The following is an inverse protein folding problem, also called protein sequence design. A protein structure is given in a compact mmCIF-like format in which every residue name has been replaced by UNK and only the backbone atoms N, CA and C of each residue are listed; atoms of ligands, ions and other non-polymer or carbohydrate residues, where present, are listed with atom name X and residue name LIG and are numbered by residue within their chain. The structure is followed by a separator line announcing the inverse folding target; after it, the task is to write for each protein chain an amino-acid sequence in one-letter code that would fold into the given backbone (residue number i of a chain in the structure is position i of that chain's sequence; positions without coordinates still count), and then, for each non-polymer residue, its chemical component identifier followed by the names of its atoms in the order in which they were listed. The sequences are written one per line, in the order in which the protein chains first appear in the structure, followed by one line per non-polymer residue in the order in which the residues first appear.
data_IF_152241019385
#
_entry.id   IF_152241019385
#
_cell.length_a   1.000
_cell.length_b   1.000
_cell.length_c   1.000
_cell.angle_alpha   90.00
_cell.angle_beta   90.00
_cell.angle_gamma   90.00
#
_symmetry.space_group_name_H-M   'P 1'
#
loop_
_entity.id
_entity.type
_entity.pdbx_description
1 polymer ?
#
# COMPACT_ATOMS: atom_id res chain seq x y z
N UNK A 1 -27.95 37.21 4.21
CA UNK A 1 -26.90 36.95 3.72
C UNK A 1 -27.18 35.61 3.24
N UNK A 2 -26.72 35.71 1.81
CA UNK A 2 -26.43 34.58 1.00
C UNK A 2 -25.08 33.58 0.87
N UNK A 3 -25.33 32.52 1.51
CA UNK A 3 -23.99 31.64 0.81
C UNK A 3 -24.41 31.07 -0.09
N UNK A 4 -23.25 31.62 -1.27
CA UNK A 4 -23.33 31.19 -2.44
C UNK A 4 -21.97 29.82 -2.08
N UNK A 5 -22.46 28.90 -1.83
CA UNK A 5 -21.68 27.51 -2.44
C UNK A 5 -21.86 27.02 -3.96
N UNK A 6 -21.29 27.96 -4.85
CA UNK A 6 -20.31 27.65 -5.14
C UNK A 6 -19.11 26.20 -4.97
N UNK A 7 -19.39 24.90 -5.83
CA UNK A 7 -18.44 24.24 -5.80
C UNK A 7 -18.19 24.59 -7.09
N UNK A 8 -17.31 25.06 -7.52
CA UNK A 8 -16.77 24.69 -8.86
C UNK A 8 -16.41 23.56 -9.38
N UNK A 9 -16.95 23.41 -9.91
CA UNK A 9 -17.03 21.79 -10.85
C UNK A 9 -15.52 21.63 -11.12
N UNK A 10 -15.13 22.68 -11.81
CA UNK A 10 -13.69 22.29 -12.42
C UNK A 10 -12.48 22.10 -11.90
N UNK A 11 -12.43 21.45 -10.20
CA UNK A 11 -11.45 20.42 -9.95
C UNK A 11 -12.08 18.44 -9.92
N UNK A 12 -13.20 18.45 -9.80
CA UNK A 12 -13.53 17.27 -10.11
C UNK A 12 -13.14 16.90 -11.64
N UNK A 13 -13.83 18.10 -12.41
CA UNK A 13 -13.60 18.10 -13.91
C UNK A 13 -12.20 17.58 -13.91
N UNK A 14 -10.72 18.73 -13.52
CA UNK A 14 -9.50 18.61 -13.45
C UNK A 14 -8.97 17.36 -12.93
N UNK A 15 -9.25 16.57 -11.73
CA UNK A 15 -9.11 15.55 -11.02
C UNK A 15 -9.51 13.97 -11.99
N UNK A 16 -10.47 13.89 -12.98
CA UNK A 16 -10.70 13.13 -13.86
C UNK A 16 -10.28 13.38 -14.80
N UNK A 17 -9.98 14.39 -15.30
CA UNK A 17 -9.24 14.62 -16.94
C UNK A 17 -7.48 14.35 -16.40
N UNK A 18 -6.98 14.45 -15.61
CA UNK A 18 -5.87 14.53 -14.93
C UNK A 18 -5.25 13.25 -14.36
N UNK A 19 -6.00 12.53 -13.47
CA UNK A 19 -5.45 11.25 -13.38
C UNK A 19 -6.55 9.73 -13.89
N UNK A 20 -7.35 10.39 -15.25
CA UNK A 20 -8.04 9.22 -15.74
C UNK A 20 -9.03 8.19 -14.53
N UNK A 21 -10.12 9.25 -13.53
CA UNK A 21 -10.34 8.54 -12.37
C UNK A 21 -11.45 7.60 -13.39
N UNK A 22 -11.60 6.43 -12.43
CA UNK A 22 -13.06 5.66 -13.49
C UNK A 22 -14.28 5.46 -12.69
N UNK A 23 -15.53 5.98 -13.03
CA UNK A 23 -16.68 5.96 -12.67
C UNK A 23 -16.76 7.02 -11.55
N UNK A 24 -16.01 8.19 -11.34
CA UNK A 24 -15.91 8.99 -10.40
C UNK A 24 -16.78 10.24 -9.91
N UNK A 25 -17.62 9.85 -8.38
CA UNK A 25 -18.85 10.76 -8.28
C UNK A 25 -18.34 12.28 -7.90
N UNK A 26 -19.33 13.08 -8.13
CA UNK A 26 -19.11 13.97 -7.66
C UNK A 26 -19.27 14.44 -6.45
N UNK A 27 -18.18 15.05 -5.73
CA UNK A 27 -18.27 15.74 -4.02
C UNK A 27 -17.66 16.80 -3.59
N UNK A 28 -17.92 17.44 -2.60
CA UNK A 28 -17.22 18.48 -1.72
C UNK A 28 -15.86 18.12 -1.73
N UNK A 29 -15.17 17.25 -1.58
CA UNK A 29 -13.84 16.95 -0.95
C UNK A 29 -12.92 16.58 -2.19
N UNK A 30 -12.99 17.16 -3.39
CA UNK A 30 -12.62 16.89 -4.48
C UNK A 30 -10.99 17.85 -4.62
N UNK A 31 -11.22 18.93 -4.16
CA UNK A 31 -10.54 20.24 -4.07
C UNK A 31 -9.09 19.58 -3.58
N UNK A 32 -9.72 18.69 -1.81
CA UNK A 32 -8.65 18.61 -0.69
C UNK A 32 -7.95 16.96 -1.85
N UNK A 33 -8.45 16.59 -1.78
CA UNK A 33 -7.97 14.83 -2.63
C UNK A 33 -6.72 15.69 -3.99
N UNK A 34 -7.43 16.38 -4.63
CA UNK A 34 -5.96 16.76 -5.57
C UNK A 34 -5.17 17.59 -4.96
N UNK A 35 -5.42 18.24 -3.91
CA UNK A 35 -3.77 18.89 -3.04
C UNK A 35 -3.32 17.90 -3.07
N UNK A 36 -4.05 16.79 -1.91
CA UNK A 36 -3.45 15.85 -1.45
C UNK A 36 -2.33 15.08 -2.35
N UNK A 37 -3.25 14.69 -3.55
CA UNK A 37 -2.70 13.65 -4.44
C UNK A 37 -1.63 14.81 -4.77
N UNK A 38 -1.79 15.66 -5.33
CA UNK A 38 -0.28 16.40 -6.00
C UNK A 38 0.24 16.64 -5.17
N UNK A 39 0.81 16.93 -3.47
CA UNK A 39 1.73 17.31 -2.65
C UNK A 39 2.35 15.51 -2.77
N UNK A 40 1.73 14.27 -2.72
CA UNK A 40 2.43 12.99 -2.50
C UNK A 40 3.05 12.84 -4.03
N UNK A 41 2.27 12.95 -4.95
CA UNK A 41 3.26 13.14 -5.94
C UNK A 41 4.33 14.33 -6.30
N UNK A 42 4.85 15.30 -5.59
CA UNK A 42 5.43 15.80 -5.62
C UNK A 42 6.97 15.11 -4.44
N UNK A 43 6.32 15.17 -3.47
CA UNK A 43 6.93 14.42 -2.38
C UNK A 43 7.38 13.06 -2.40
N UNK A 44 6.85 12.16 -3.69
CA UNK A 44 7.47 10.62 -4.14
C UNK A 44 8.41 11.42 -4.91
N UNK A 45 7.96 11.98 -5.83
CA UNK A 45 9.90 12.05 -6.10
C UNK A 45 10.57 13.32 -6.01
N UNK A 46 10.23 13.35 -5.15
CA UNK A 46 11.49 14.35 -4.24
C UNK A 46 12.13 13.16 -3.26
N UNK A 47 11.48 12.12 -2.75
CA UNK A 47 12.58 11.39 -1.86
C UNK A 47 13.01 10.42 -3.28
N UNK A 48 12.78 10.28 -4.36
CA UNK A 48 13.14 8.97 -5.77
C UNK A 48 14.57 9.98 -5.92
N UNK A 49 14.60 11.73 -5.85
CA UNK A 49 15.54 12.40 -5.97
C UNK A 49 16.63 12.15 -4.81
N UNK A 50 15.95 12.26 -4.02
CA UNK A 50 17.00 12.26 -2.47
C UNK A 50 17.56 10.58 -2.14
N UNK A 51 17.14 10.15 -2.45
CA UNK A 51 17.43 8.50 -2.56
C UNK A 51 19.33 8.15 -3.25
N UNK A 52 19.41 8.87 -4.61
CA UNK A 52 20.80 8.96 -4.88
C UNK A 52 20.48 7.39 -6.14
N UNK A 53 21.82 7.02 -6.58
CA UNK A 53 21.43 5.98 -7.40
C UNK A 53 21.62 4.91 -6.87
N UNK A 54 21.68 4.69 -5.56
CA UNK A 54 21.82 3.45 -5.03
C UNK A 54 20.79 3.18 -4.25
N UNK A 55 20.10 3.94 -3.24
CA UNK A 55 18.93 3.36 -2.67
C UNK A 55 17.64 3.61 -3.52
N UNK A 56 17.74 3.84 -4.54
CA UNK A 56 16.53 3.32 -5.62
C UNK A 56 16.35 2.10 -5.95
N UNK A 57 16.49 1.00 -5.20
CA UNK A 57 16.00 -0.50 -5.14
C UNK A 57 15.09 -0.26 -4.72
N UNK A 58 14.44 0.10 -4.00
CA UNK A 58 13.27 -0.04 -3.10
C UNK A 58 11.99 0.48 -4.19
N UNK A 59 12.25 1.54 -4.61
CA UNK A 59 10.55 2.10 -5.51
C UNK A 59 10.90 0.93 -6.60
N UNK A 60 11.87 0.52 -7.56
CA UNK A 60 11.76 -0.03 -8.08
C UNK A 60 11.11 -1.39 -7.60
N UNK A 61 11.34 -1.99 -6.37
CA UNK A 61 10.17 -2.87 -5.78
C UNK A 61 8.76 -2.85 -5.32
N UNK A 62 8.63 -1.66 -5.25
CA UNK A 62 7.35 -0.99 -4.84
C UNK A 62 7.49 -1.50 -6.89
N UNK A 63 7.30 -0.53 -7.54
CA UNK A 63 7.09 -0.30 -8.49
C UNK A 63 6.70 -2.00 -9.75
N UNK A 64 7.93 -3.26 -9.44
CA UNK A 64 7.77 -4.22 -9.44
C UNK A 64 6.79 -5.07 -8.78
N UNK A 65 6.06 -5.17 -7.42
CA UNK A 65 5.52 -5.80 -6.83
C UNK A 65 3.98 -5.40 -7.39
N UNK A 66 4.27 -3.98 -7.48
CA UNK A 66 2.44 -2.98 -8.32
C UNK A 66 2.37 -4.14 -9.64
N UNK A 67 3.30 -4.08 -10.47
CA UNK A 67 3.48 -4.42 -11.40
C UNK A 67 2.80 -6.13 -11.86
N UNK A 68 3.63 -6.87 -11.27
CA UNK A 68 3.41 -8.09 -11.31
C UNK A 68 2.32 -8.41 -10.60
N UNK A 69 1.06 -7.87 -9.61
CA UNK A 69 -0.44 -7.90 -9.12
C UNK A 69 -1.00 -7.71 -10.59
N UNK A 70 -0.88 -6.25 -10.72
CA UNK A 70 -1.84 -5.81 -12.09
C UNK A 70 -1.79 -6.63 -12.70
N UNK A 71 -0.84 -7.28 -13.64
CA UNK A 71 -0.82 -8.27 -14.79
C UNK A 71 -0.83 -9.86 -14.27
N UNK A 72 -1.20 -9.70 -13.19
CA UNK A 72 -1.70 -11.16 -12.50
C UNK A 72 -3.40 -10.92 -12.53
N UNK A 73 -3.83 -9.47 -12.73
CA UNK A 73 -5.18 -9.34 -12.32
C UNK A 73 -5.88 -9.19 -13.90
N UNK A 74 -5.31 -9.18 -15.28
CA UNK A 74 -5.59 -9.05 -16.43
C UNK A 74 -6.57 -8.13 -16.85
N UNK A 75 -6.52 -6.81 -15.89
CA UNK A 75 -7.42 -6.05 -16.17
C UNK A 75 -7.14 -5.28 -17.60
N UNK A 76 -8.38 -3.97 -17.80
CA UNK A 76 -7.98 -3.25 -19.20
C UNK A 76 -6.87 -2.38 -19.27
N UNK A 77 -6.04 -1.98 -20.30
CA UNK A 77 -4.48 -1.13 -19.72
C UNK A 77 -4.94 0.51 -18.90
N UNK A 78 -5.89 0.39 -19.23
CA UNK A 78 -6.65 1.79 -18.83
C UNK A 78 -7.15 1.76 -17.19
N UNK A 79 -7.41 0.92 -16.86
CA UNK A 79 -7.68 0.32 -15.15
C UNK A 79 -6.42 -0.04 -14.68
N UNK A 80 -6.04 -0.71 -15.00
CA UNK A 80 -3.79 -1.17 -14.74
C UNK A 80 -3.56 0.49 -14.41
N UNK A 81 -3.55 1.15 -15.31
CA UNK A 81 -2.95 2.10 -15.09
C UNK A 81 -3.35 3.34 -14.18
N UNK A 82 -4.82 3.47 -14.01
CA UNK A 82 -4.93 4.29 -13.25
C UNK A 82 -5.03 3.84 -11.70
N UNK A 83 -4.69 2.25 -11.37
CA UNK A 83 -4.68 1.85 -9.95
C UNK A 83 -2.90 2.55 -9.83
N UNK A 84 -2.02 2.19 -10.40
CA UNK A 84 -0.30 2.53 -10.73
C UNK A 84 -0.91 3.65 -10.19
N UNK A 85 -0.98 4.46 -11.04
CA UNK A 85 -1.42 6.32 -10.97
C UNK A 85 -1.82 6.44 -9.70
N UNK A 86 -1.94 5.60 -8.88
CA UNK A 86 -3.23 6.21 -7.85
C UNK A 86 -1.87 5.75 -6.41
N UNK A 87 -0.84 5.17 -6.37
CA UNK A 87 -0.27 4.54 -5.44
C UNK A 87 1.10 5.95 -5.56
N UNK A 88 1.75 5.93 -4.31
CA UNK A 88 2.47 6.56 -3.93
C UNK A 88 3.64 6.26 -2.55
N UNK A 89 4.76 6.45 -2.94
CA UNK A 89 5.81 6.60 -1.71
C UNK A 89 5.82 7.86 -1.02
N UNK A 90 5.22 7.65 0.07
CA UNK A 90 5.17 8.83 0.84
C UNK A 90 6.62 9.16 2.05
N UNK A 91 7.16 8.31 1.93
CA UNK A 91 8.09 7.56 3.13
C UNK A 91 9.03 6.66 2.91
N UNK A 92 10.15 6.60 2.77
CA UNK A 92 10.99 5.09 3.24
C UNK A 92 12.34 5.79 3.60
N UNK A 93 12.73 4.52 4.72
CA UNK A 93 13.83 5.22 5.67
C UNK A 93 14.54 3.06 5.10
N UNK A 94 15.47 2.64 4.42
CA UNK A 94 15.69 1.49 4.46
C UNK A 94 17.58 1.34 4.88
N UNK A 95 17.70 0.45 5.48
CA UNK A 95 18.97 0.48 5.66
C UNK A 95 19.39 -1.35 5.17
N UNK A 96 20.51 -1.11 4.65
CA UNK A 96 21.37 -2.12 4.22
C UNK A 96 22.38 -2.31 4.66
N UNK A 97 22.84 -3.52 4.98
CA UNK A 97 24.07 -3.74 5.52
C UNK A 97 25.32 -4.32 4.62
N UNK A 98 26.33 -4.28 4.38
CA UNK A 98 27.83 -4.82 3.79
C UNK A 98 27.72 -5.65 2.94
N UNK A 99 26.35 -7.01 3.63
CA UNK A 99 26.41 -7.67 2.43
C UNK A 99 24.97 -7.90 1.36
N UNK A 100 25.00 -6.55 1.29
CA UNK A 100 23.85 -5.93 0.60
C UNK A 100 22.65 -6.82 1.01
N UNK A 101 22.19 -6.86 2.05
CA UNK A 101 20.86 -7.50 2.87
C UNK A 101 20.03 -6.63 3.68
N UNK A 102 19.08 -6.17 3.49
CA UNK A 102 18.08 -5.22 4.24
C UNK A 102 18.55 -5.48 6.01
N UNK A 103 18.73 -4.38 6.65
CA UNK A 103 18.58 -4.97 8.83
C UNK A 103 17.63 -4.40 8.79
N UNK A 104 16.98 -3.07 8.17
CA UNK A 104 15.59 -2.15 8.75
C UNK A 104 14.88 -1.31 7.41
N UNK A 105 13.37 -1.75 7.40
CA UNK A 105 13.12 -0.95 6.30
C UNK A 105 11.88 -0.05 6.83
N UNK A 106 11.50 1.02 7.00
CA UNK A 106 10.43 1.45 7.06
C UNK A 106 9.47 2.55 5.97
N UNK A 107 8.74 1.63 5.74
CA UNK A 107 7.50 2.14 4.18
C UNK A 107 6.59 2.40 4.52
N UNK A 108 6.34 4.01 4.42
CA UNK A 108 4.82 4.87 3.87
C UNK A 108 4.47 4.88 2.41
N UNK A 109 3.45 4.14 2.38
CA UNK A 109 2.97 4.88 1.15
C UNK A 109 1.22 5.04 0.86
N UNK A 110 0.76 5.73 -0.26
CA UNK A 110 -0.68 5.95 -0.03
C UNK A 110 -1.24 5.53 -1.30
N UNK A 111 -2.70 4.45 -0.97
CA UNK A 111 -3.01 4.36 -2.39
C UNK A 111 -4.40 5.62 -2.51
N UNK A 112 -4.91 6.09 -3.07
CA UNK A 112 -5.59 6.91 -3.53
C UNK A 112 -6.60 5.97 -4.52
N UNK A 113 -8.14 5.95 -3.83
CA UNK A 113 -9.26 5.94 -4.57
C UNK A 113 -9.32 6.29 -5.77
N UNK A 114 -9.52 5.45 -7.41
CA UNK A 114 -9.52 5.94 -8.34
C UNK A 114 -10.89 6.32 -8.60
N UNK A 115 -11.49 6.23 -7.84
CA UNK A 115 -13.35 6.74 -7.83
C UNK A 115 -13.99 7.78 -6.63
N UNK A 116 -13.48 7.80 -5.48
CA UNK A 116 -14.01 8.52 -4.20
C UNK A 116 -12.87 9.53 -3.85
N UNK A 117 -13.00 10.49 -3.54
CA UNK A 117 -11.81 11.59 -2.68
C UNK A 117 -11.29 10.92 -1.10
N UNK A 118 -10.63 9.65 -1.01
CA UNK A 118 -10.48 8.54 -0.32
C UNK A 118 -8.89 8.03 -0.29
N UNK A 119 -8.82 7.43 0.23
CA UNK A 119 -7.62 7.00 0.13
C UNK A 119 -6.66 6.00 1.60
N UNK A 120 -6.02 5.15 1.24
CA UNK A 120 -5.36 4.41 2.47
C UNK A 120 -4.13 4.29 2.62
N UNK A 121 -3.30 4.72 3.69
CA UNK A 121 -2.05 4.41 3.93
C UNK A 121 -2.03 3.35 4.61
N UNK A 122 -0.47 2.65 3.69
CA UNK A 122 0.00 1.62 3.96
C UNK A 122 1.44 1.39 4.66
N UNK A 123 1.52 1.30 6.07
CA UNK A 123 3.49 1.30 6.27
C UNK A 123 3.82 0.15 6.80
N UNK A 124 4.89 0.14 6.48
CA UNK A 124 5.45 -1.31 6.49
C UNK A 124 6.86 -1.22 7.78
N UNK A 125 6.98 -1.83 8.80
CA UNK A 125 8.06 -1.56 9.53
C UNK A 125 8.88 -2.97 9.69
N UNK A 126 10.11 -3.07 9.65
CA UNK A 126 10.76 -4.00 9.20
C UNK A 126 12.28 -4.09 9.97
N UNK A 127 12.60 -5.09 10.54
CA UNK A 127 14.35 -4.81 11.01
C UNK A 127 14.48 -6.56 11.59
N UNK A 128 15.51 -6.48 11.23
CA UNK A 128 16.49 -7.72 11.28
C UNK A 128 17.59 -7.42 11.96
N UNK A 129 17.72 -7.37 13.49
CA UNK A 129 18.95 -7.65 14.21
C UNK A 129 19.43 -8.84 14.93
N UNK A 130 20.36 -8.74 14.45
CA UNK A 130 21.68 -9.97 15.27
C UNK A 130 21.64 -9.49 16.66
N UNK A 131 21.51 -9.83 18.02
CA UNK A 131 21.99 -9.89 18.70
C UNK A 131 23.32 -11.25 19.61
N UNK A 132 24.02 -10.82 20.49
CA UNK A 132 25.08 -11.85 21.42
C UNK A 132 24.91 -12.86 20.96
N UNK A 133 23.71 -13.72 21.25
CA UNK A 133 22.89 -14.92 21.08
C UNK A 133 21.41 -15.27 20.60
N UNK A 134 21.09 -14.16 19.81
CA UNK A 134 19.82 -14.22 19.18
C UNK A 134 19.51 -13.73 17.88
N UNK A 135 18.66 -13.66 17.08
CA UNK A 135 17.96 -12.82 15.65
C UNK A 135 16.76 -12.31 16.16
N UNK A 136 16.50 -11.38 16.51
CA UNK A 136 15.72 -10.16 16.88
C UNK A 136 15.12 -10.04 15.11
N UNK A 137 13.98 -10.56 14.92
CA UNK A 137 13.18 -10.33 13.35
C UNK A 137 11.72 -9.69 13.45
N UNK A 138 11.11 -8.74 12.99
CA UNK A 138 10.31 -8.42 13.39
C UNK A 138 9.61 -7.65 11.67
N UNK A 139 8.79 -7.59 11.26
CA UNK A 139 8.43 -7.57 10.10
C UNK A 139 6.68 -7.35 9.97
N UNK A 140 6.27 -6.29 10.51
CA UNK A 140 4.77 -5.44 10.85
C UNK A 140 4.02 -4.62 9.35
N UNK A 141 2.77 -5.04 9.32
CA UNK A 141 1.95 -4.01 8.10
C UNK A 141 0.97 -3.57 8.48
N UNK A 142 0.91 -2.43 8.65
CA UNK A 142 0.05 -1.33 9.06
C UNK A 142 -0.68 -0.54 7.93
N UNK A 143 -2.07 -0.39 8.45
CA UNK A 143 -3.12 0.68 7.80
C UNK A 143 -4.02 1.84 8.51
N UNK A 144 -4.10 3.18 7.52
CA UNK A 144 -4.64 3.93 7.94
C UNK A 144 -5.92 4.30 6.84
N UNK A 145 -7.47 4.33 6.88
CA UNK A 145 -8.07 4.44 6.52
C UNK A 145 -8.09 6.31 6.26
N UNK A 146 -8.44 6.50 4.97
CA UNK A 146 -8.67 8.24 4.84
C UNK A 146 -10.20 8.14 4.38
N UNK A 147 -11.21 8.64 5.10
CA UNK A 147 -12.12 7.96 4.45
C UNK A 147 -12.84 9.17 3.18
N UNK A 148 -12.33 10.63 3.66
CA UNK A 148 -12.79 11.60 3.21
C UNK A 148 -11.57 12.44 3.56
N UNK A 149 -10.96 13.81 2.49
CA UNK A 149 -9.89 14.63 3.04
C UNK A 149 -10.64 15.68 3.56
N UNK A 150 -10.50 16.01 4.92
CA UNK A 150 -10.98 17.27 4.83
C UNK A 150 -10.49 18.81 5.61
N UNK A 151 -9.10 18.25 4.18
CA UNK A 151 -8.44 19.82 4.40
C UNK A 151 -7.42 19.82 3.30
N UNK A 152 -6.63 21.22 2.94
CA UNK A 152 -6.10 20.91 2.10
C UNK A 152 -4.49 20.51 2.19
N UNK A 153 -4.10 20.51 3.82
CA UNK A 153 -2.59 20.42 4.53
C UNK A 153 -2.56 18.63 4.20
N UNK A 154 -1.19 18.87 3.39
CA UNK A 154 -0.38 17.19 3.30
C UNK A 154 0.17 17.03 4.61
N UNK A 155 -0.37 16.09 5.37
CA UNK A 155 -0.14 15.12 6.23
C UNK A 155 0.32 13.87 5.91
N UNK A 156 1.73 13.88 6.67
CA UNK A 156 2.17 12.27 6.68
C UNK A 156 2.78 12.23 8.16
N UNK A 157 1.91 10.90 8.36
CA UNK A 157 1.96 10.22 9.75
C UNK A 157 2.72 9.23 9.99
N UNK A 158 3.73 9.50 9.55
CA UNK A 158 4.83 8.44 9.83
C UNK A 158 4.62 8.12 11.80
N UNK A 159 3.93 6.59 11.97
CA UNK A 159 4.35 6.38 12.98
C UNK A 159 5.80 6.58 14.01
N UNK A 160 5.94 7.15 14.83
CA UNK A 160 7.13 7.19 16.00
C UNK A 160 7.18 5.39 16.55
N UNK A 161 7.65 4.46 16.02
CA UNK A 161 7.64 3.24 16.28
C UNK A 161 6.21 2.79 17.22
N UNK A 162 6.08 1.24 17.56
CA UNK A 162 5.33 0.39 18.02
C UNK A 162 4.15 1.11 19.07
N UNK A 163 4.20 2.15 19.93
CA UNK A 163 3.82 2.54 21.18
C UNK A 163 2.79 4.07 20.41
N UNK A 164 3.42 4.50 19.18
CA UNK A 164 2.47 5.77 18.39
C UNK A 164 2.11 5.35 17.23
N UNK A 165 1.14 4.44 17.22
CA UNK A 165 0.83 4.30 15.38
C UNK A 165 -0.57 5.51 15.14
N UNK A 166 -0.72 6.47 15.22
CA UNK A 166 -1.18 7.72 14.96
C UNK A 166 -2.61 7.34 14.06
N UNK A 167 -3.27 6.21 14.89
CA UNK A 167 -4.52 5.87 14.07
C UNK A 167 -4.32 4.51 13.70
N UNK A 168 -3.13 4.12 12.85
CA UNK A 168 -2.43 2.68 12.11
C UNK A 168 -3.54 1.54 13.00
N UNK A 169 -3.61 0.65 12.41
CA UNK A 169 -4.60 -0.47 12.34
C UNK A 169 -3.50 -1.23 12.10
N UNK A 170 -3.04 -2.45 12.84
CA UNK A 170 -2.43 -3.59 12.54
C UNK A 170 -3.36 -4.24 10.94
N UNK A 171 -2.48 -4.67 10.18
CA UNK A 171 -2.70 -5.67 8.78
C UNK A 171 -2.18 -6.82 8.88
N UNK A 172 -0.82 -7.13 8.99
CA UNK A 172 -0.33 -8.67 8.77
C UNK A 172 0.89 -8.29 9.75
N UNK A 173 1.01 -9.32 10.58
CA UNK A 173 2.53 -9.71 11.69
C UNK A 173 2.91 -11.09 10.78
N UNK A 174 4.40 -10.76 10.84
CA UNK A 174 5.27 -11.90 10.30
C UNK A 174 6.12 -12.44 11.37
N UNK A 175 6.11 -13.47 11.66
CA UNK A 175 6.48 -13.90 12.89
C UNK A 175 7.63 -14.91 12.00
N UNK A 176 9.23 -14.97 11.74
CA UNK A 176 9.70 -15.84 11.34
C UNK A 176 10.13 -17.08 11.97
N UNK A 177 10.30 -16.95 13.13
CA UNK A 177 10.58 -18.13 14.84
C UNK A 177 9.37 -18.17 15.39
N UNK A 178 8.92 -19.34 15.90
CA UNK A 178 8.03 -20.32 14.21
C UNK A 178 7.04 -19.29 13.42
N UNK A 179 7.44 -19.72 12.24
CA UNK A 179 6.48 -18.92 10.84
C UNK A 179 5.37 -19.24 10.96
N UNK A 180 5.10 -17.95 11.63
CA UNK A 180 4.15 -17.89 11.44
C UNK A 180 3.49 -16.59 11.33
N UNK A 181 1.91 -16.40 10.11
CA UNK A 181 1.71 -15.35 10.05
C UNK A 181 0.61 -15.10 9.96
N UNK A 182 0.19 -13.87 10.66
CA UNK A 182 -1.07 -13.58 11.41
C UNK A 182 -1.36 -12.59 10.97
N UNK A 183 -2.30 -12.40 9.87
CA UNK A 183 -3.47 -11.33 9.63
C UNK A 183 -4.32 -10.89 10.67
N UNK A 184 -4.24 -9.54 11.09
CA UNK A 184 -4.84 -8.91 12.13
C UNK A 184 -6.16 -8.68 11.40
N UNK A 185 -6.69 -8.86 10.54
CA UNK A 185 -7.38 -8.00 9.70
C UNK A 185 -9.48 -9.15 9.78
N UNK A 186 -10.04 -8.19 10.28
CA UNK A 186 -11.53 -9.19 10.12
C UNK A 186 -12.17 -8.90 9.33
N UNK A 187 -12.78 -9.65 8.58
CA UNK A 187 -13.62 -9.43 7.04
C UNK A 187 -15.14 -8.46 7.24
N UNK A 188 -15.27 -8.01 8.59
CA UNK A 188 -15.83 -6.20 8.15
C UNK A 188 -14.78 -5.25 7.79
N UNK A 189 -13.45 -5.53 8.12
CA UNK A 189 -12.55 -4.15 8.27
C UNK A 189 -11.68 -4.46 6.48
N UNK A 190 -11.73 -5.49 6.04
CA UNK A 190 -11.83 -5.71 4.75
C UNK A 190 -12.55 -5.48 3.54
N UNK A 191 -13.70 -5.56 4.29
CA UNK A 191 -14.77 -4.38 3.61
C UNK A 191 -15.12 -3.32 3.44
N UNK A 192 -14.27 -2.82 4.56
CA UNK A 192 -14.55 -1.35 4.87
C UNK A 192 -13.38 -1.18 4.13
N UNK A 193 -12.24 -1.15 4.10
CA UNK A 193 -10.94 -0.73 3.01
C UNK A 193 -11.78 -1.02 1.93
N UNK A 194 -12.28 -2.19 0.92
CA UNK A 194 -12.83 -2.07 0.03
C UNK A 194 -13.67 -0.99 -0.59
N UNK A 195 -14.66 -0.88 0.61
CA UNK A 195 -15.36 0.41 0.38
C UNK A 195 -14.63 1.72 0.27
N UNK A 196 -13.52 1.71 1.13
CA UNK A 196 -12.97 3.15 1.08
C UNK A 196 -12.24 3.07 -0.36
N UNK A 197 -11.62 2.50 -0.74
CA UNK A 197 -10.92 2.52 -2.06
C UNK A 197 -11.83 2.17 -3.19
N UNK A 198 -12.88 1.28 -3.50
CA UNK A 198 -12.98 1.35 -4.67
C UNK A 198 -14.64 1.57 -4.39
N UNK A 199 -15.36 1.82 -3.29
CA UNK A 199 -16.83 2.91 -3.00
C UNK A 199 -18.00 2.10 -4.04
N UNK A 200 -18.29 1.29 -5.08
CA UNK A 200 -19.12 1.46 -6.29
C UNK A 200 -19.35 -0.26 -6.35
N UNK A 201 -20.81 -0.61 -6.42
CA UNK A 201 -21.14 -2.08 -6.45
C UNK A 201 -20.64 -2.25 -7.87
N UNK A 202 -20.92 -1.21 -8.97
CA UNK A 202 -20.58 -1.70 -9.83
C UNK A 202 -19.05 -2.07 -10.99
N UNK A 203 -18.04 -1.89 -9.81
CA UNK A 203 -16.25 -1.84 -9.47
C UNK A 203 -16.46 -3.34 -8.45
N UNK A 204 -17.09 -3.10 -7.54
CA UNK A 204 -17.13 -4.49 -6.72
C UNK A 204 -17.60 -6.13 -7.91
N UNK A 205 -18.39 -5.94 -9.11
CA UNK A 205 -18.21 -6.38 -9.98
C UNK A 205 -17.20 -6.75 -10.94
N UNK A 206 -16.42 -5.73 -10.63
CA UNK A 206 -15.63 -5.70 -12.14
C UNK A 206 -14.39 -5.89 -12.36
N UNK A 207 -13.69 -5.51 -10.91
CA UNK A 207 -12.15 -4.93 -10.96
C UNK A 207 -11.45 -6.07 -10.14
N UNK A 208 -11.56 -5.76 -8.76
CA UNK A 208 -10.24 -6.49 -7.94
C UNK A 208 -10.79 -7.11 -6.87
N UNK A 209 -10.93 -8.14 -6.68
CA UNK A 209 -11.13 -9.30 -5.66
C UNK A 209 -10.57 -8.90 -4.47
N UNK A 210 -11.38 -9.01 -3.46
CA UNK A 210 -11.07 -8.91 -2.03
C UNK A 210 -9.56 -8.78 -1.91
N UNK A 211 -8.83 -10.48 -1.89
CA UNK A 211 -7.74 -10.64 -1.83
C UNK A 211 -6.70 -10.26 -3.04
N UNK A 212 -6.86 -9.41 -3.96
CA UNK A 212 -6.24 -8.47 -4.76
C UNK A 212 -5.80 -7.27 -3.93
N UNK A 213 -7.01 -6.43 -3.66
CA UNK A 213 -6.78 -5.45 -2.76
C UNK A 213 -6.08 -5.65 -1.51
N UNK A 214 -6.05 -7.01 -0.82
CA UNK A 214 -4.93 -7.11 0.31
C UNK A 214 -3.67 -7.04 -0.33
N UNK A 215 -3.58 -8.14 -1.74
CA UNK A 215 -1.83 -7.90 -2.24
C UNK A 215 -1.63 -6.85 -2.70
N UNK A 216 -2.91 -5.57 -3.12
CA UNK A 216 -1.95 -4.25 -3.66
C UNK A 216 -1.80 -3.21 -2.52
N UNK A 217 -2.32 -3.56 -1.17
CA UNK A 217 -1.81 -3.35 0.02
C UNK A 217 -0.58 -3.21 0.59
N UNK A 218 -0.09 -4.61 0.11
CA UNK A 218 1.11 -5.57 0.31
C UNK A 218 1.86 -4.80 -0.71
N UNK A 219 2.21 -5.06 -2.11
CA UNK A 219 2.66 -4.21 -3.05
C UNK A 219 3.24 -2.40 -2.85
N UNK A 220 2.39 -2.25 -2.48
CA UNK A 220 2.46 -0.43 -2.40
C UNK A 220 3.35 -0.23 -1.45
N UNK A 221 4.01 -1.18 -0.27
CA UNK A 221 4.76 -1.12 0.23
C UNK A 221 6.54 -2.13 0.20
N UNK A 222 5.90 -2.67 -1.37
CA UNK A 222 6.98 -3.65 -2.00
C UNK A 222 7.13 -5.08 -1.57
N UNK A 223 6.32 -5.41 -0.97
CA UNK A 223 5.99 -7.30 -0.84
C UNK A 223 5.28 -7.45 -1.55
N UNK A 224 5.91 -8.63 -2.99
CA UNK A 224 5.12 -9.62 -3.79
C UNK A 224 4.80 -11.02 -3.25
N UNK A 225 3.59 -11.07 -3.07
CA UNK A 225 2.90 -12.18 -2.61
C UNK A 225 1.78 -12.63 -3.41
N UNK A 226 1.66 -14.29 -3.41
CA UNK A 226 0.11 -14.74 -4.01
C UNK A 226 -0.55 -15.02 -2.50
N UNK A 227 -1.73 -15.28 -2.73
CA UNK A 227 -2.58 -15.43 -1.73
C UNK A 227 -2.93 -16.70 -2.29
N UNK A 228 -3.16 -17.69 -1.54
CA UNK A 228 -3.75 -18.95 -2.02
C UNK A 228 -4.92 -18.98 -1.82
N UNK A 229 -6.47 -19.70 -2.08
CA UNK A 229 -7.43 -20.06 -2.01
C UNK A 229 -7.95 -20.69 -1.81
N UNK A 230 -8.24 -21.20 0.08
CA UNK A 230 -8.39 -22.09 0.53
C UNK A 230 -10.26 -23.01 -0.05
N UNK A 231 -10.33 -24.32 -0.14
CA UNK A 231 -11.18 -24.76 -0.24
C UNK A 231 -12.56 -24.43 -0.45
N UNK A 232 -13.25 -23.68 0.63
CA UNK A 232 -14.61 -23.63 1.09
C UNK A 232 -14.34 -21.77 0.82
N UNK A 233 -14.82 -21.37 0.03
CA UNK A 233 -15.29 -19.74 0.08
C UNK A 233 -15.85 -19.06 0.58
N UNK A 234 -15.34 -17.68 1.48
CA UNK A 234 -15.61 -16.52 1.61
C UNK A 234 -14.66 -16.17 3.11
N UNK A 235 -13.59 -17.35 3.17
CA UNK A 235 -12.15 -16.49 4.48
C UNK A 235 -10.76 -16.22 4.13
N UNK A 236 -10.19 -15.52 4.50
CA UNK A 236 -8.42 -15.80 4.55
C UNK A 236 -8.13 -16.96 5.52
N UNK A 237 -8.19 -17.50 4.98
CA UNK A 237 -7.21 -18.58 5.77
C UNK A 237 -5.40 -18.86 5.54
N UNK A 238 -5.33 -18.18 6.73
CA UNK A 238 -3.61 -17.72 6.74
C UNK A 238 -2.59 -18.99 6.79
N UNK A 239 -3.33 -20.27 5.80
CA UNK A 239 -2.39 -21.62 5.92
C UNK A 239 -2.07 -21.69 4.03
N UNK A 240 -2.49 -20.84 3.41
CA UNK A 240 -2.29 -20.66 2.00
C UNK A 240 -1.42 -18.80 1.37
N UNK A 241 -0.62 -18.67 2.15
CA UNK A 241 0.12 -17.83 1.99
C UNK A 241 1.25 -18.03 1.13
N UNK A 242 1.62 -17.88 -0.25
CA UNK A 242 2.99 -18.05 -1.03
C UNK A 242 3.39 -16.89 -1.01
N UNK A 243 4.89 -16.97 -1.16
CA UNK A 243 5.42 -15.40 -1.56
C UNK A 243 5.58 -15.62 -3.43
N UNK A 244 5.09 -14.97 -4.13
CA UNK A 244 5.69 -15.22 -5.37
C UNK A 244 6.67 -14.39 -5.81
N UNK A 245 7.28 -15.09 -7.19
CA UNK A 245 8.94 -14.80 -7.22
C UNK A 245 10.05 -15.07 -6.48
N UNK A 246 10.07 -15.47 -5.69
CA UNK A 246 10.86 -16.52 -4.36
C UNK A 246 12.11 -17.74 -5.50
N UNK A 247 11.40 -17.82 -6.45
CA UNK A 247 12.76 -19.25 -6.96
C UNK A 247 13.73 -18.64 -8.07
N UNK A 248 14.02 -17.22 -8.40
CA UNK A 248 15.21 -16.35 -8.93
C UNK A 248 15.31 -14.96 -8.44
N UNK A 249 14.21 -13.98 -8.01
CA UNK A 249 14.46 -13.21 -7.38
C UNK A 249 14.56 -12.72 -5.97
N UNK A 250 15.91 -12.33 -6.16
CA UNK A 250 17.10 -12.38 -4.90
C UNK A 250 16.89 -10.60 -4.17
N UNK A 251 15.87 -10.43 -4.27
CA UNK A 251 15.64 -8.85 -3.16
C UNK A 251 15.03 -8.54 -2.39
N UNK A 252 15.86 -8.66 -1.08
CA UNK A 252 15.30 -7.78 -0.11
C UNK A 252 14.53 -8.85 1.14
N UNK A 253 12.85 -8.39 1.16
CA UNK A 253 12.69 -9.51 2.10
C UNK A 253 12.83 -10.68 1.95
N UNK A 254 13.00 -11.29 0.78
CA UNK A 254 12.72 -12.94 0.09
C UNK A 254 13.92 -13.51 0.77
N UNK A 255 15.18 -12.62 0.85
CA UNK A 255 16.30 -13.29 1.31
C UNK A 255 16.84 -13.32 2.90
N UNK A 256 16.07 -12.33 3.62
CA UNK A 256 15.84 -12.73 5.23
C UNK A 256 15.14 -13.78 5.33
N UNK A 257 14.08 -13.83 4.58
CA UNK A 257 13.34 -14.82 5.03
C UNK A 257 13.56 -16.52 4.99
N UNK A 258 14.26 -16.48 3.69
CA UNK A 258 14.96 -17.71 3.44
C UNK A 258 15.84 -18.01 4.76
N UNK A 259 17.04 -17.13 5.02
CA UNK A 259 17.86 -17.34 6.11
C UNK A 259 16.96 -17.81 7.37
N UNK A 260 16.20 -17.80 7.55
CA UNK A 260 15.62 -18.27 8.79
C UNK A 260 14.65 -19.44 8.81
N UNK A 261 14.62 -19.74 7.74
CA UNK A 261 13.81 -20.60 7.34
C UNK A 261 14.47 -22.18 6.96
N UNK A 262 16.17 -22.11 6.91
CA UNK A 262 16.79 -23.36 6.47
C UNK A 262 17.39 -23.14 7.67
#
# INVERSE_FOLDING_TARGET
MSASNFTDDSDFVTCVAKYGLMNAKPSETWTAYLAQREAAANRSASEQLLAGSDDGCHSEMVDFAVDNLLDSLKLEDQKEKVLQDGIYILSQDVIVGGDMTVRSAEVLSRIYSPNNPSAVDVYLSYYDRTRDSSVEFHCDIYYLMHDTFTGMEFIVREPEGPGKMHGFQPLLHIDLLPQKHEFNITKSQTQALFMVLFANESIRRCMIPPDAMMRLMLASVGIAMSMGRGPENDSFESDEIRWDGLEDNAHWLGKNVRRVSW
#
